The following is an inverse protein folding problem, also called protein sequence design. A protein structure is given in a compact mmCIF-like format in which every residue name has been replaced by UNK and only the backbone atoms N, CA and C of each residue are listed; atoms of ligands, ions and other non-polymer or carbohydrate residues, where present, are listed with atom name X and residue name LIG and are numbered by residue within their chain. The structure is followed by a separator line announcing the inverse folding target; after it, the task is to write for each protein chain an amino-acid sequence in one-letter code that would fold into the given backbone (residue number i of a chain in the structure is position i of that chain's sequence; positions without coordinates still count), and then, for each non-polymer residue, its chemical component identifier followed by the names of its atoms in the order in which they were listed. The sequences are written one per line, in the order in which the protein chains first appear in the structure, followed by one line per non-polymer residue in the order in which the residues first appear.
data_IF_601955851982
#
_entry.id   IF_601955851982
#
_cell.length_a   1.000
_cell.length_b   1.000
_cell.length_c   1.000
_cell.angle_alpha   90.00
_cell.angle_beta   90.00
_cell.angle_gamma   90.00
#
_symmetry.space_group_name_H-M   'P 1'
#
loop_
_entity.id
_entity.type
_entity.pdbx_description
1 polymer ?
#
# COMPACT_ATOMS: atom_id res chain seq x y z
N UNK A 1 -0.82 -7.27 -15.86
CA UNK A 1 0.62 -7.33 -14.97
C UNK A 1 1.40 -7.48 -15.68
N UNK A 2 2.54 -6.92 -15.60
CA UNK A 2 3.75 -6.55 -15.66
C UNK A 2 4.64 -7.14 -15.04
N UNK A 3 5.63 -7.91 -15.77
CA UNK A 3 6.62 -8.62 -14.97
C UNK A 3 8.39 -8.11 -15.50
N UNK A 4 9.17 -7.44 -14.96
CA UNK A 4 10.38 -7.20 -15.61
C UNK A 4 11.65 -7.73 -14.92
N UNK A 5 12.18 -8.32 -15.95
CA UNK A 5 13.04 -9.40 -15.60
C UNK A 5 12.31 -10.63 -15.00
N UNK A 6 13.48 -11.81 -14.68
CA UNK A 6 13.00 -13.08 -13.97
C UNK A 6 11.61 -13.01 -12.95
N UNK A 7 10.90 -14.24 -13.43
CA UNK A 7 9.81 -14.71 -12.46
C UNK A 7 10.16 -15.03 -11.42
N UNK A 8 9.27 -15.15 -10.59
CA UNK A 8 9.16 -16.03 -8.72
C UNK A 8 10.16 -17.49 -9.57
N UNK A 9 9.47 -18.25 -10.14
CA UNK A 9 9.79 -19.33 -11.04
C UNK A 9 11.17 -19.93 -10.98
N UNK A 10 12.16 -18.50 -11.76
CA UNK A 10 13.45 -18.59 -12.23
C UNK A 10 13.71 -18.25 -10.86
N UNK A 11 13.89 -17.38 -9.85
CA UNK A 11 14.70 -16.80 -8.81
C UNK A 11 14.87 -18.02 -7.63
N UNK A 12 16.36 -18.11 -7.94
CA UNK A 12 16.91 -19.48 -6.58
C UNK A 12 17.09 -19.53 -5.35
N UNK A 13 16.67 -17.84 -4.88
CA UNK A 13 16.25 -17.94 -3.39
C UNK A 13 15.68 -16.81 -3.08
N UNK A 14 15.82 -16.29 -2.02
CA UNK A 14 15.33 -15.08 -1.49
C UNK A 14 15.73 -13.53 -2.29
N UNK A 15 14.78 -12.68 -3.29
CA UNK A 15 15.29 -12.09 -4.27
C UNK A 15 14.57 -11.11 -3.44
N UNK A 16 15.15 -9.85 -3.49
CA UNK A 16 14.51 -8.41 -3.55
C UNK A 16 13.52 -8.17 -4.79
N UNK A 17 12.68 -7.75 -4.57
CA UNK A 17 11.95 -7.18 -6.11
C UNK A 17 10.93 -5.90 -5.64
N UNK A 18 10.66 -4.98 -6.12
CA UNK A 18 9.49 -4.22 -6.28
C UNK A 18 7.87 -3.95 -6.54
N UNK A 19 7.34 -3.59 -6.18
CA UNK A 19 5.86 -4.09 -6.58
C UNK A 19 5.37 -2.47 -6.78
N UNK A 20 4.58 -2.12 -7.95
CA UNK A 20 4.23 -1.33 -8.24
C UNK A 20 2.92 -1.49 -8.64
N UNK A 21 1.74 -0.78 -7.66
CA UNK A 21 0.18 -0.72 -8.14
C UNK A 21 -0.17 0.32 -8.59
N UNK A 22 -0.52 0.69 -9.58
CA UNK A 22 -1.25 1.92 -10.15
C UNK A 22 -2.83 1.36 -10.39
N UNK A 23 -3.50 2.20 -9.52
CA UNK A 23 -4.82 1.92 -9.32
C UNK A 23 -5.66 3.36 -9.96
N UNK A 24 -6.95 2.88 -11.04
CA UNK A 24 -7.62 3.84 -11.14
C UNK A 24 -8.87 3.78 -10.28
N UNK A 25 -9.02 5.00 -9.84
CA UNK A 25 -9.52 4.97 -8.38
C UNK A 25 -11.07 5.89 -9.30
N UNK A 26 -12.40 5.68 -9.05
CA UNK A 26 -13.72 6.59 -9.43
C UNK A 26 -13.53 8.11 -8.49
N UNK A 27 -14.13 8.65 -8.96
CA UNK A 27 -14.42 10.26 -8.20
C UNK A 27 -15.20 9.86 -6.41
N UNK A 28 -14.09 10.02 -6.03
CA UNK A 28 -14.28 9.82 -4.48
C UNK A 28 -14.64 11.54 -3.97
N UNK A 29 -15.90 12.46 -4.69
CA UNK A 29 -16.36 13.42 -4.45
C UNK A 29 -16.79 12.85 -3.23
N UNK A 30 -16.66 13.82 -2.16
CA UNK A 30 -17.46 14.75 -0.78
C UNK A 30 -17.58 15.85 -0.59
N UNK A 31 -18.78 16.49 -0.56
CA UNK A 31 -18.86 17.76 0.09
C UNK A 31 -19.28 17.81 1.73
N UNK A 32 -19.00 16.52 2.16
CA UNK A 32 -20.00 16.44 3.52
C UNK A 32 -18.43 16.10 4.35
N UNK A 33 -17.90 16.53 5.43
CA UNK A 33 -17.12 15.80 6.78
C UNK A 33 -17.06 14.46 6.57
N UNK A 34 -18.07 13.61 6.89
CA UNK A 34 -18.22 12.22 7.20
C UNK A 34 -17.81 11.29 5.56
N UNK A 35 -18.13 12.39 4.47
CA UNK A 35 -18.02 11.43 3.02
C UNK A 35 -16.36 11.65 3.42
N UNK A 36 -15.62 12.79 3.54
CA UNK A 36 -14.18 12.89 3.63
C UNK A 36 -13.26 11.73 4.65
N UNK A 37 -13.97 11.56 5.68
CA UNK A 37 -13.41 10.08 6.24
C UNK A 37 -13.91 9.21 5.91
N UNK A 38 -14.84 8.83 4.89
CA UNK A 38 -14.84 7.38 4.50
C UNK A 38 -13.41 7.38 3.15
N UNK A 39 -13.48 8.62 1.99
CA UNK A 39 -12.37 8.49 1.04
C UNK A 39 -11.25 8.13 1.68
N UNK A 40 -10.89 8.55 2.99
CA UNK A 40 -9.56 8.33 3.62
C UNK A 40 -9.88 6.98 3.93
N UNK A 41 -10.27 6.66 4.45
CA UNK A 41 -10.72 4.75 4.81
C UNK A 41 -10.28 3.87 3.46
N UNK A 42 -11.54 4.35 2.32
CA UNK A 42 -10.81 3.91 1.40
C UNK A 42 -9.67 3.78 0.61
N UNK A 43 -9.13 5.04 0.57
CA UNK A 43 -7.25 4.66 0.10
C UNK A 43 -6.76 4.02 1.64
N UNK A 44 -6.64 4.46 2.72
CA UNK A 44 -6.22 3.23 3.69
C UNK A 44 -6.34 1.61 3.04
N UNK A 45 -7.61 1.21 2.98
CA UNK A 45 -8.27 -0.15 2.98
C UNK A 45 -7.31 -0.47 1.38
N UNK A 46 -7.22 0.20 -0.01
CA UNK A 46 -6.21 0.27 -0.78
C UNK A 46 -4.84 -0.31 -0.59
N UNK A 47 -4.14 0.51 0.57
CA UNK A 47 -2.83 0.22 0.68
C UNK A 47 -2.77 -1.40 1.47
N UNK A 48 -3.56 -1.28 2.56
CA UNK A 48 -3.90 -3.12 2.98
C UNK A 48 -3.92 -3.71 2.53
N UNK A 49 -4.42 -3.64 1.29
CA UNK A 49 -4.54 -4.88 0.28
C UNK A 49 -3.36 -5.90 0.26
N UNK A 50 -2.31 -5.37 0.29
CA UNK A 50 -1.17 -6.38 0.71
C UNK A 50 -1.19 -7.24 1.61
N UNK A 51 -1.80 -6.90 2.45
CA UNK A 51 -1.86 -7.98 3.75
C UNK A 51 -3.13 -9.35 3.70
N UNK A 52 -3.54 -9.05 2.47
CA UNK A 52 -4.68 -9.74 2.04
C UNK A 52 -3.97 -10.88 1.27
N UNK A 53 -3.02 -10.52 0.73
CA UNK A 53 -3.09 -11.76 -0.53
C UNK A 53 -1.83 -12.60 -0.17
N UNK A 54 -2.76 -13.95 -0.40
CA UNK A 54 -2.05 -15.48 0.27
C UNK A 54 -2.09 -16.09 -1.45
N UNK A 55 -0.89 -15.97 -2.18
CA UNK A 55 -1.75 -16.82 -3.64
C UNK A 55 -1.57 -18.30 -3.41
N UNK A 56 -2.02 -18.93 -3.57
CA UNK A 56 -2.22 -20.56 -3.34
C UNK A 56 -1.94 -20.95 -2.17
N UNK A 57 -2.61 -20.03 -0.72
CA UNK A 57 -2.65 -20.41 0.42
C UNK A 57 -0.92 -20.13 1.17
N UNK A 58 0.08 -19.56 0.33
CA UNK A 58 0.78 -18.88 1.04
C UNK A 58 1.24 -17.69 1.03
N UNK A 59 2.07 -16.93 2.57
CA UNK A 59 1.94 -15.54 2.83
C UNK A 59 3.49 -15.05 2.16
N UNK A 60 3.16 -14.12 1.47
CA UNK A 60 4.07 -13.05 0.97
C UNK A 60 4.55 -12.33 2.22
N UNK A 61 5.82 -12.32 2.50
CA UNK A 61 6.08 -11.33 3.78
C UNK A 61 6.74 -10.04 2.48
N UNK A 62 6.42 -8.94 3.61
CA UNK A 62 6.66 -7.98 3.01
C UNK A 62 7.51 -6.75 4.63
N UNK A 63 9.02 -7.24 4.38
CA UNK A 63 10.06 -5.75 4.66
C UNK A 63 9.90 -4.97 4.94
N UNK A 64 9.57 -4.59 6.41
CA UNK A 64 8.91 -3.01 7.08
C UNK A 64 10.37 -2.14 6.87
N UNK A 65 11.37 -3.00 6.46
CA UNK A 65 12.87 -1.85 6.86
C UNK A 65 12.86 -1.41 5.20
N UNK A 66 12.59 -1.92 4.72
CA UNK A 66 13.19 -1.56 3.35
C UNK A 66 12.32 -1.53 1.76
N UNK A 67 10.94 -1.60 2.20
CA UNK A 67 9.78 -1.51 1.55
C UNK A 67 9.93 -2.46 0.41
N UNK A 68 10.99 -3.54 0.26
CA UNK A 68 11.18 -4.37 -0.98
C UNK A 68 10.26 -5.36 -0.14
N UNK A 69 9.84 -6.03 -1.29
CA UNK A 69 8.96 -7.14 -1.05
C UNK A 69 9.88 -8.24 -1.04
N UNK A 70 10.07 -8.74 0.06
CA UNK A 70 10.80 -9.67 -0.07
C UNK A 70 9.93 -11.36 -0.35
N UNK A 71 9.78 -11.93 -1.45
CA UNK A 71 9.27 -13.30 -1.18
C UNK A 71 9.87 -14.36 -0.27
N UNK A 72 9.43 -14.72 0.73
CA UNK A 72 10.47 -15.84 1.24
C UNK A 72 9.15 -17.20 1.34
N UNK A 73 9.19 -17.75 0.26
CA UNK A 73 8.46 -18.86 -0.45
C UNK A 73 9.47 -20.10 -0.09
N UNK A 74 9.03 -21.44 0.63
CA UNK A 74 9.26 -22.44 0.54
C UNK A 74 9.45 -22.95 -0.22
N UNK A 75 10.58 -24.08 -0.56
CA UNK A 75 10.84 -24.96 -1.92
C UNK A 75 9.54 -25.48 -2.05
N UNK A 76 8.55 -25.76 -1.15
CA UNK A 76 7.37 -26.85 -1.56
C UNK A 76 6.76 -25.71 -2.36
N UNK A 77 6.44 -24.05 -1.91
CA UNK A 77 5.85 -23.33 -2.56
C UNK A 77 6.08 -23.12 -4.14
N UNK A 78 7.24 -23.14 -4.26
CA UNK A 78 7.63 -22.99 -5.97
C UNK A 78 8.01 -24.09 -6.25
N UNK A 79 7.62 -25.29 -6.04
CA UNK A 79 7.28 -26.43 -6.50
C UNK A 79 6.22 -26.48 -6.98
N UNK A 80 5.16 -25.99 -6.25
CA UNK A 80 3.52 -25.54 -6.91
C UNK A 80 3.33 -24.40 -8.09
N UNK A 81 4.48 -24.31 -7.99
CA UNK A 81 4.16 -22.99 -9.35
C UNK A 81 3.86 -21.71 -8.94
N UNK A 82 4.44 -21.32 -7.97
CA UNK A 82 3.96 -19.68 -7.75
C UNK A 82 4.78 -18.54 -8.47
N UNK A 83 4.27 -17.87 -9.38
CA UNK A 83 4.97 -16.98 -10.35
C UNK A 83 4.05 -15.66 -9.59
N UNK A 84 4.81 -14.38 -10.20
CA UNK A 84 4.03 -13.11 -10.08
C UNK A 84 2.90 -13.24 -10.53
N UNK A 85 2.22 -14.06 -12.05
CA UNK A 85 1.12 -13.82 -12.46
C UNK A 85 0.30 -14.11 -11.63
N UNK A 86 0.61 -15.46 -10.68
CA UNK A 86 -0.11 -15.74 -9.48
C UNK A 86 -0.70 -14.92 -8.40
N UNK A 87 0.44 -14.07 -8.10
CA UNK A 87 0.43 -13.35 -7.33
C UNK A 87 -0.21 -11.98 -7.54
N UNK A 88 0.09 -11.39 -8.57
CA UNK A 88 -0.54 -10.52 -9.19
C UNK A 88 -2.31 -10.70 -9.28
N UNK A 89 -2.75 -11.73 -10.17
CA UNK A 89 -4.25 -12.20 -10.09
C UNK A 89 -5.46 -12.02 -8.43
N UNK A 90 -4.12 -12.53 -7.25
CA UNK A 90 -4.51 -12.38 -6.27
C UNK A 90 -4.83 -10.81 -5.99
N UNK A 91 -3.53 -10.21 -5.85
CA UNK A 91 -3.66 -8.77 -5.74
C UNK A 91 -4.89 -8.11 -6.27
N UNK A 92 -5.22 -8.48 -7.82
CA UNK A 92 -6.34 -7.68 -8.64
C UNK A 92 -7.58 -8.54 -7.58
N UNK A 93 -7.50 -9.29 -7.79
CA UNK A 93 -8.81 -10.01 -7.05
C UNK A 93 -9.43 -9.36 -5.65
N UNK A 94 -8.08 -9.11 -4.75
CA UNK A 94 -8.50 -8.20 -3.54
C UNK A 94 -8.98 -6.92 -3.99
N UNK A 95 -7.96 -6.26 -4.99
CA UNK A 95 -8.46 -4.76 -5.27
C UNK A 95 -9.99 -4.89 -5.88
N UNK A 96 -10.65 -5.87 -6.50
CA UNK A 96 -11.58 -5.91 -6.87
C UNK A 96 -12.79 -5.68 -6.06
N UNK A 97 -12.23 -5.94 -5.07
CA UNK A 97 -13.48 -6.13 -3.85
C UNK A 97 -13.88 -4.45 -3.23
N UNK A 98 -12.84 -3.33 -3.32
CA UNK A 98 -13.20 -2.13 -3.26
C UNK A 98 -14.00 -1.22 -4.71
N UNK A 99 -14.96 -1.19 -4.66
CA UNK A 99 -16.23 -0.12 -5.47
C UNK A 99 -15.40 0.64 -6.12
N UNK A 100 -14.62 1.20 -5.40
CA UNK A 100 -14.11 2.74 -5.77
C UNK A 100 -13.14 2.47 -6.72
N UNK A 101 -12.28 1.00 -6.79
CA UNK A 101 -11.10 0.69 -8.18
C UNK A 101 -11.83 0.76 -8.85
N UNK A 102 -11.19 1.12 -10.13
CA UNK A 102 -12.00 0.86 -11.42
C UNK A 102 -11.49 0.17 -12.26
N UNK A 103 -10.08 0.24 -12.32
CA UNK A 103 -8.56 -0.08 -13.08
C UNK A 103 -7.58 -0.53 -11.94
N UNK A 104 -6.74 -1.72 -12.00
CA UNK A 104 -5.65 -1.73 -11.61
C UNK A 104 -4.69 -2.15 -12.60
N UNK A 105 -3.74 -1.75 -12.16
CA UNK A 105 -2.22 -2.19 -13.44
C UNK A 105 -0.81 -2.84 -12.17
N UNK A 106 -0.79 -4.13 -12.33
CA UNK A 106 0.51 -4.38 -11.36
C UNK A 106 1.97 -4.49 -12.12
N UNK A 107 2.77 -3.96 -11.45
CA UNK A 107 4.12 -4.15 -12.51
C UNK A 107 5.16 -4.45 -11.19
N UNK A 108 5.96 -6.13 -11.45
CA UNK A 108 7.16 -6.09 -10.75
C UNK A 108 8.03 -5.70 -11.37
N UNK A 109 9.05 -5.85 -10.77
CA UNK A 109 10.59 -5.23 -10.74
C UNK A 109 11.62 -6.54 -10.12
N UNK A 110 11.81 -6.86 -11.05
CA UNK A 110 13.46 -8.42 -10.39
C UNK A 110 14.68 -7.81 -10.72
N UNK A 111 14.76 -6.60 -11.82
CA UNK A 111 16.10 -6.30 -12.27
C UNK A 111 17.31 -6.27 -11.35
N UNK A 112 18.07 -6.94 -11.37
CA UNK A 112 19.12 -6.40 -10.20
C UNK A 112 19.80 -4.98 -10.32
N UNK A 113 19.59 -4.70 -11.71
CA UNK A 113 20.47 -3.49 -11.71
C UNK A 113 19.12 -1.95 -11.62
N UNK A 114 18.06 -2.56 -11.30
CA UNK A 114 16.90 -1.29 -10.63
C UNK A 114 17.43 -0.33 -9.67
N UNK A 115 16.90 0.84 -10.13
CA UNK A 115 17.12 1.80 -9.02
C UNK A 115 16.72 1.74 -8.21
N UNK A 116 16.44 0.21 -7.40
CA UNK A 116 15.76 0.11 -5.84
C UNK A 116 15.89 1.16 -4.43
N UNK A 117 16.54 2.31 -4.73
CA UNK A 117 16.85 2.80 -3.55
C UNK A 117 15.86 4.53 -4.17
N UNK A 118 15.81 4.63 -5.39
CA UNK A 118 14.40 5.69 -5.59
C UNK A 118 13.46 4.87 -5.48
N UNK A 119 12.89 3.63 -5.80
CA UNK A 119 11.89 2.87 -5.41
C UNK A 119 11.43 3.21 -4.12
N UNK A 120 12.46 2.72 -3.03
CA UNK A 120 12.25 2.72 -1.51
C UNK A 120 11.86 4.03 -1.04
N UNK A 121 12.52 5.29 -1.48
CA UNK A 121 12.25 6.63 -1.59
C UNK A 121 10.15 6.96 -1.63
N UNK A 122 10.08 6.71 -2.92
CA UNK A 122 8.23 6.64 -2.91
C UNK A 122 7.98 5.99 -2.21
N UNK A 123 8.28 4.56 -1.98
CA UNK A 123 7.58 3.78 -0.81
C UNK A 123 7.12 4.43 0.29
N UNK A 124 8.30 4.94 0.85
CA UNK A 124 8.33 5.45 2.22
C UNK A 124 7.41 6.08 2.36
N UNK A 125 7.18 7.74 1.49
CA UNK A 125 6.22 8.51 0.74
C UNK A 125 5.37 8.24 0.98
N UNK A 126 4.40 7.21 0.47
CA UNK A 126 3.26 5.93 0.21
C UNK A 126 2.95 5.46 1.62
N UNK A 127 4.01 5.23 2.72
CA UNK A 127 3.65 4.74 3.78
C UNK A 127 3.69 5.72 4.77
N UNK A 128 3.74 6.67 4.49
CA UNK A 128 3.84 8.11 5.41
C UNK A 128 2.89 8.34 5.40
N UNK A 129 1.67 8.63 4.33
CA UNK A 129 0.54 8.99 4.23
C UNK A 129 -0.48 8.36 5.32
N UNK A 130 0.31 6.62 4.69
CA UNK A 130 -1.10 5.64 5.26
C UNK A 130 -1.15 5.86 6.59
N UNK A 131 0.16 5.56 7.47
CA UNK A 131 0.70 5.96 8.75
C UNK A 131 0.00 7.35 9.71
N UNK A 132 -0.50 8.27 8.57
CA UNK A 132 -0.66 9.64 8.71
C UNK A 132 -2.51 9.48 9.11
N UNK A 133 -3.08 8.92 8.09
CA UNK A 133 -4.18 8.87 7.79
C UNK A 133 -4.57 7.32 9.18
N UNK A 134 -3.72 6.62 9.08
CA UNK A 134 -4.07 5.81 10.13
C UNK A 134 -4.33 6.16 11.65
N UNK A 135 -2.89 7.29 11.84
CA UNK A 135 -3.18 8.11 12.99
C UNK A 135 -4.55 9.00 13.24
N UNK A 136 -4.77 9.34 12.21
CA UNK A 136 -6.07 10.16 12.60
C UNK A 136 -7.41 9.90 12.40
N UNK A 137 -7.68 8.54 11.54
CA UNK A 137 -8.57 8.01 11.50
C UNK A 137 -9.25 6.80 13.36
N UNK A 138 -7.66 6.62 13.30
CA UNK A 138 -8.30 5.90 14.81
C UNK A 138 -8.30 6.76 16.23
N UNK A 139 -7.76 8.26 15.55
CA UNK A 139 -8.60 9.66 17.11
C UNK A 139 -7.07 9.07 18.33
N UNK A 140 -5.52 8.57 17.46
CA UNK A 140 -4.69 8.85 18.36
C UNK A 140 -4.45 10.41 18.55
N UNK A 141 -4.40 10.18 19.94
CA UNK A 141 -4.02 11.43 20.60
C UNK A 141 -2.35 11.86 19.87
N UNK A 142 -2.02 12.68 19.10
CA UNK A 142 -0.44 13.45 18.48
C UNK A 142 -0.33 14.37 18.82
N UNK A 143 0.74 14.58 19.46
CA UNK A 143 1.40 16.27 19.60
C UNK A 143 1.94 16.50 18.11
N UNK A 144 1.23 17.11 17.32
CA UNK A 144 1.32 17.63 16.24
C UNK A 144 2.82 18.73 16.04
N UNK A 145 3.18 19.34 17.08
CA UNK A 145 3.99 19.76 17.31
C UNK A 145 5.67 18.96 17.28
N UNK A 146 5.16 17.92 17.46
CA UNK A 146 6.59 16.95 17.56
C UNK A 146 6.65 15.48 17.26
N UNK A 147 5.33 15.25 16.13
CA UNK A 147 5.12 14.43 15.14
C UNK A 147 5.95 14.92 14.07
N UNK A 148 6.49 13.58 13.57
CA UNK A 148 7.60 13.46 12.71
C UNK A 148 6.92 13.23 11.33
N UNK A 149 5.69 13.01 11.39
CA UNK A 149 4.59 12.57 10.18
C UNK A 149 3.90 14.28 9.66
N UNK A 150 4.05 15.41 10.75
CA UNK A 150 3.72 16.34 10.08
C UNK A 150 3.47 17.26 8.97
N UNK A 151 4.77 17.14 8.23
CA UNK A 151 5.00 17.67 6.69
C UNK A 151 4.27 16.46 5.81
N UNK A 152 3.67 15.50 6.20
CA UNK A 152 2.86 14.68 5.12
C UNK A 152 1.21 15.22 5.36
N UNK A 153 0.69 15.40 6.75
CA UNK A 153 -0.26 16.19 6.57
C UNK A 153 -0.72 17.87 6.46
N UNK A 154 0.45 18.31 6.38
CA UNK A 154 0.37 19.50 5.61
C UNK A 154 0.51 19.50 3.94
N UNK A 155 1.22 18.77 3.24
CA UNK A 155 0.73 18.12 1.95
C UNK A 155 -0.24 17.72 1.41
N UNK A 156 -0.92 16.66 2.20
CA UNK A 156 -2.30 15.97 1.58
C UNK A 156 -3.01 16.59 1.88
N UNK A 157 -3.69 16.93 0.67
CA UNK A 157 -4.97 17.99 0.86
C UNK A 157 -6.14 16.91 1.71
N UNK A 158 -6.73 17.87 2.38
CA UNK A 158 -7.46 17.52 3.52
C UNK A 158 -7.12 16.53 4.40
N UNK A 159 -6.14 16.39 4.73
CA UNK A 159 -5.90 15.54 5.57
C UNK A 159 -5.99 16.70 6.80
N UNK A 160 -5.09 17.88 6.89
CA UNK A 160 -5.58 18.88 8.18
C UNK A 160 -6.68 19.14 8.63
N UNK A 161 -7.93 19.17 7.45
CA UNK A 161 -8.89 19.43 7.77
C UNK A 161 -9.83 18.54 8.67
N UNK A 162 -8.84 16.99 8.44
CA UNK A 162 -10.04 15.70 9.29
C UNK A 162 -8.93 15.92 10.24
N UNK A 163 -8.02 15.86 10.72
CA UNK A 163 -7.62 16.06 11.46
C UNK A 163 -8.05 17.49 12.92
N UNK A 164 -7.88 18.76 12.64
CA UNK A 164 -8.37 19.35 13.29
C UNK A 164 -10.08 19.61 13.58
N UNK A 165 -10.54 19.33 12.35
CA UNK A 165 -12.39 18.98 12.76
C UNK A 165 -12.73 18.52 14.44
N UNK A 166 -11.62 17.28 14.05
CA UNK A 166 -11.65 16.03 15.20
C UNK A 166 -11.36 17.03 16.69
N UNK A 167 -10.33 18.38 16.34
CA UNK A 167 -10.23 18.78 17.99
C UNK A 167 -10.94 19.82 18.22
N UNK A 168 -12.05 20.29 17.29
CA UNK A 168 -13.58 21.45 17.87
C UNK A 168 -14.50 20.64 18.44
N UNK A 169 -14.65 19.44 18.48
CA UNK A 169 -15.34 18.45 19.13
C UNK A 169 -15.21 18.36 20.02
N UNK A 170 -13.96 18.24 20.87
CA UNK A 170 -13.45 17.88 22.31
C UNK A 170 -13.29 18.96 23.41
N UNK A 171 -13.86 20.05 23.13
CA UNK A 171 -13.69 21.61 23.77
C UNK A 171 -15.10 22.07 23.94
N UNK A 172 -16.12 21.08 24.47
CA UNK A 172 -17.46 22.13 25.64
C UNK A 172 -17.49 20.91 26.45
#
# INVERSE_FOLDING_TARGET
ILVFCPDLTELRGDSAYARIALLRVGDIESDDEDDTEQAFRAIQDMDFVKYRVFPKGYMIRTSSESNREQVRLSSAALKKGISFRAVGNDFIRQYKQNPNILAVKLIFITAPDADYAALEQEAKTVRDITMSLSKILEGMPTDCGSCNLKPICDEVEGMRELHFGKEKHTTE
#
